data_IF_352245906000
#
_entry.id   IF_352245906000
#
_cell.length_a   1.000
_cell.length_b   1.000
_cell.length_c   1.000
_cell.angle_alpha   90.00
_cell.angle_beta   90.00
_cell.angle_gamma   90.00
#
_symmetry.space_group_name_H-M   'P 1'
#
loop_
_entity.id
_entity.type
_entity.pdbx_description
1 polymer ?
#
# COMPACT_ATOMS: atom_id res chain seq x y z
N UNK A 1 7.06 -20.07 0.15
CA UNK A 1 6.39 -19.57 1.10
C UNK A 1 6.98 -18.34 1.49
N UNK A 2 6.53 -17.35 1.42
CA UNK A 2 6.36 -15.84 1.30
C UNK A 2 6.55 -15.89 2.90
N UNK A 3 7.31 -15.75 3.62
CA UNK A 3 7.37 -15.35 5.26
C UNK A 3 7.01 -13.70 4.98
N UNK A 4 5.72 -13.87 5.70
CA UNK A 4 5.70 -12.23 6.12
C UNK A 4 6.08 -12.05 7.71
N UNK A 5 7.28 -11.21 7.29
CA UNK A 5 7.10 -10.56 8.50
C UNK A 5 6.75 -9.72 8.60
N UNK A 6 5.38 -10.45 10.18
CA UNK A 6 5.13 -9.35 11.11
C UNK A 6 5.75 -8.15 11.70
N UNK A 7 5.95 -7.07 11.01
CA UNK A 7 6.47 -5.61 11.46
C UNK A 7 5.66 -5.33 12.32
N UNK A 8 4.42 -5.51 12.59
CA UNK A 8 3.53 -5.11 13.57
C UNK A 8 3.60 -5.66 14.92
N UNK A 9 4.09 -7.03 14.95
CA UNK A 9 4.27 -7.62 16.19
C UNK A 9 5.62 -7.74 16.61
N UNK A 10 6.55 -8.49 15.57
CA UNK A 10 7.99 -8.51 15.66
C UNK A 10 8.56 -7.55 15.37
N UNK A 11 8.63 -6.56 16.00
CA UNK A 11 9.75 -5.31 15.09
C UNK A 11 10.80 -5.49 15.66
N UNK A 12 12.04 -5.43 14.46
CA UNK A 12 13.35 -5.78 15.30
C UNK A 12 14.40 -4.38 15.57
N UNK A 13 13.56 -3.03 15.54
CA UNK A 13 13.97 -1.96 15.86
C UNK A 13 14.05 -1.42 17.13
N UNK A 14 14.93 -0.82 17.39
CA UNK A 14 14.70 -0.37 18.64
C UNK A 14 13.63 0.32 18.93
N UNK A 15 12.84 0.17 20.52
CA UNK A 15 11.75 1.20 20.69
C UNK A 15 12.17 2.24 20.63
N UNK A 16 11.37 3.40 19.78
CA UNK A 16 11.57 4.49 20.20
C UNK A 16 12.55 5.21 18.29
N UNK A 17 13.20 4.49 17.67
CA UNK A 17 14.03 4.17 16.79
C UNK A 17 13.17 4.98 15.63
N UNK A 18 13.52 6.07 14.59
CA UNK A 18 12.34 6.26 13.63
C UNK A 18 12.83 5.57 12.45
N UNK A 19 11.60 4.71 12.12
CA UNK A 19 11.52 4.07 10.60
C UNK A 19 12.89 4.64 9.44
N UNK A 20 12.97 5.97 9.32
CA UNK A 20 13.48 6.94 8.82
C UNK A 20 14.12 7.51 8.92
N UNK A 21 15.62 7.84 9.26
CA UNK A 21 16.78 8.66 9.82
C UNK A 21 16.62 9.85 9.26
N UNK A 22 16.27 10.04 7.90
CA UNK A 22 15.51 11.36 7.75
C UNK A 22 14.89 12.24 7.86
N UNK A 23 14.11 11.79 8.61
CA UNK A 23 12.83 12.77 8.94
C UNK A 23 13.40 13.02 10.61
N UNK A 24 14.45 12.50 11.28
CA UNK A 24 14.56 12.33 12.84
C UNK A 24 14.61 14.11 13.06
N UNK A 25 15.10 15.06 12.28
CA UNK A 25 15.10 16.34 12.98
C UNK A 25 13.85 17.76 11.89
N UNK A 26 12.97 16.79 11.13
CA UNK A 26 11.68 17.38 10.89
C UNK A 26 10.83 17.48 11.40
N UNK A 27 9.43 18.62 11.41
CA UNK A 27 8.70 18.53 11.96
C UNK A 27 8.04 17.51 11.57
N UNK A 28 6.79 16.55 12.38
CA UNK A 28 5.30 16.13 12.00
C UNK A 28 4.76 16.48 10.77
N UNK A 29 4.72 15.96 9.76
CA UNK A 29 3.86 16.78 8.88
C UNK A 29 2.11 15.76 8.49
N UNK A 30 1.67 16.21 9.02
CA UNK A 30 0.46 15.47 8.86
C UNK A 30 -0.33 15.21 7.37
N UNK A 31 -0.77 13.89 6.97
CA UNK A 31 -1.39 13.72 5.84
C UNK A 31 -2.56 14.63 5.71
N UNK A 32 -2.32 15.06 4.42
CA UNK A 32 -2.86 16.45 4.12
C UNK A 32 -4.48 15.75 3.10
N UNK A 33 -5.53 16.55 3.37
CA UNK A 33 -6.77 15.76 2.33
C UNK A 33 -6.56 16.01 1.07
N UNK A 34 -6.06 14.98 0.17
CA UNK A 34 -6.37 14.96 -1.20
C UNK A 34 -7.35 15.77 -2.01
N UNK A 35 -6.85 16.50 -2.89
CA UNK A 35 -8.06 17.83 -3.93
C UNK A 35 -8.77 17.13 -4.53
N UNK A 36 -10.32 17.44 -4.84
CA UNK A 36 -11.06 16.75 -5.37
C UNK A 36 -10.64 16.03 -6.57
N UNK A 37 -10.24 16.87 -7.33
CA UNK A 37 -9.49 16.42 -8.84
C UNK A 37 -8.88 15.02 -9.22
N UNK A 38 -8.02 14.75 -7.86
CA UNK A 38 -7.25 13.49 -7.91
C UNK A 38 -7.82 12.54 -7.29
N UNK A 39 -9.22 12.56 -6.45
CA UNK A 39 -10.23 11.58 -5.98
C UNK A 39 -10.23 10.90 -6.61
N UNK A 40 -9.74 9.44 -7.07
CA UNK A 40 -10.71 8.58 -7.88
C UNK A 40 -11.84 7.70 -6.87
N UNK A 41 -12.98 7.36 -7.30
CA UNK A 41 -13.91 6.35 -7.19
C UNK A 41 -13.40 4.87 -8.13
N UNK A 42 -12.78 4.16 -7.21
CA UNK A 42 -12.33 3.16 -7.49
C UNK A 42 -14.00 2.50 -8.68
N UNK A 43 -13.68 2.62 -9.97
CA UNK A 43 -14.90 1.66 -10.98
C UNK A 43 -15.05 0.18 -10.22
N UNK A 44 -15.80 -0.82 -10.22
CA UNK A 44 -16.66 -1.81 -9.34
C UNK A 44 -16.78 -2.77 -11.36
N UNK A 45 -16.44 -2.22 -12.29
CA UNK A 45 -16.56 -2.56 -13.68
C UNK A 45 -16.29 -3.85 -13.75
N UNK A 46 -17.45 -4.76 -14.66
CA UNK A 46 -17.50 -5.80 -14.95
C UNK A 46 -15.98 -5.93 -15.40
N UNK A 47 -15.57 -5.73 -16.16
CA UNK A 47 -14.14 -6.03 -17.11
C UNK A 47 -12.73 -6.41 -15.53
N UNK A 48 -13.50 -4.85 -14.98
CA UNK A 48 -11.82 -5.42 -13.81
C UNK A 48 -12.20 -6.42 -13.24
N UNK A 49 -12.97 -6.97 -12.21
CA UNK A 49 -13.52 -8.04 -12.10
C UNK A 49 -12.88 -9.51 -12.69
N UNK A 50 -13.18 -9.58 -14.09
CA UNK A 50 -13.08 -10.17 -14.87
C UNK A 50 -11.19 -10.70 -15.06
N UNK A 51 -10.69 -9.34 -15.15
CA UNK A 51 -9.08 -9.61 -15.18
C UNK A 51 -9.18 -9.75 -13.66
N UNK A 52 -9.45 -9.79 -12.34
CA UNK A 52 -9.08 -9.45 -11.05
C UNK A 52 -9.39 -11.45 -10.97
N UNK A 53 -10.31 -11.69 -11.59
CA UNK A 53 -10.83 -13.11 -11.87
C UNK A 53 -9.37 -14.38 -12.38
N UNK A 54 -8.69 -13.77 -13.11
CA UNK A 54 -7.84 -14.28 -13.70
C UNK A 54 -6.52 -14.20 -13.25
N UNK A 55 -5.97 -12.70 -12.41
CA UNK A 55 -5.12 -12.65 -11.81
C UNK A 55 -5.25 -13.92 -10.81
N UNK A 56 -5.84 -13.85 -9.73
CA UNK A 56 -5.89 -14.98 -8.67
C UNK A 56 -6.02 -16.44 -9.40
N UNK A 57 -6.81 -16.53 -10.49
CA UNK A 57 -6.79 -18.07 -10.87
C UNK A 57 -5.27 -18.64 -11.12
N UNK A 58 -4.37 -17.42 -11.54
CA UNK A 58 -3.40 -17.82 -12.03
C UNK A 58 -2.03 -17.38 -11.06
N UNK A 59 -2.48 -17.61 -9.76
CA UNK A 59 -1.73 -16.61 -8.84
C UNK A 59 -0.32 -15.74 -9.20
N UNK A 60 -0.77 -14.99 -10.09
CA UNK A 60 0.10 -14.22 -10.57
C UNK A 60 0.27 -12.53 -9.60
N UNK A 61 1.02 -11.68 -9.06
CA UNK A 61 1.23 -10.62 -8.89
C UNK A 61 1.43 -9.52 -9.57
N UNK A 62 0.84 -8.51 -9.75
CA UNK A 62 0.91 -7.41 -10.21
C UNK A 62 1.03 -6.17 -9.36
N UNK A 63 1.77 -5.06 -9.98
CA UNK A 63 2.02 -3.70 -9.79
C UNK A 63 0.61 -3.15 -9.34
N UNK A 64 -0.87 -3.29 -10.01
CA UNK A 64 -1.93 -2.90 -9.68
C UNK A 64 -2.55 -3.27 -8.21
N UNK A 65 -2.25 -4.38 -7.47
CA UNK A 65 -2.41 -4.62 -6.54
C UNK A 65 -1.54 -4.39 -5.44
N UNK A 66 -0.42 -4.65 -5.50
CA UNK A 66 1.13 -4.36 -4.27
C UNK A 66 1.12 -3.33 -4.13
N UNK A 67 1.26 -2.53 -5.33
CA UNK A 67 1.14 -0.96 -5.43
C UNK A 67 -0.29 -0.16 -4.51
N UNK A 68 -1.16 -0.51 -4.50
CA UNK A 68 -2.74 0.34 -4.04
C UNK A 68 -2.69 0.77 -5.39
N UNK A 69 -2.78 1.20 -6.32
CA UNK A 69 -2.64 2.00 -7.44
C UNK A 69 -4.20 2.29 -7.63
N UNK A 70 -4.39 3.59 -7.27
CA UNK A 70 -5.84 4.59 -7.33
C UNK A 70 -6.68 4.92 -8.79
N UNK A 71 -5.89 4.09 -10.10
CA UNK A 71 -6.48 3.93 -11.02
C UNK A 71 -6.93 2.53 -11.75
#
# INVERSE_FOLDING_TARGET
MPAVIDLLKDDPRKKGELRHPEKAHRPDNPIQRKPEWIRAKAPGSPKWAETNKIVKEHKLVTVCEEASCPN
#
